data_IF_732478747306
#
_entry.id   IF_732478747306
#
_cell.length_a   1.000
_cell.length_b   1.000
_cell.length_c   1.000
_cell.angle_alpha   90.00
_cell.angle_beta   90.00
_cell.angle_gamma   90.00
#
_symmetry.space_group_name_H-M   'P 1'
#
loop_
_entity.id
_entity.type
_entity.pdbx_description
1 polymer ?
#
# COMPACT_ATOMS: atom_id res chain seq x y z
N UNK A 1 -13.11 13.40 9.64
CA UNK A 1 -11.65 13.80 9.91
C UNK A 1 -11.18 12.43 9.43
N UNK A 2 -9.83 12.90 8.87
CA UNK A 2 -9.52 11.91 8.16
C UNK A 2 -8.12 11.13 9.60
N UNK A 3 -7.91 9.91 8.79
CA UNK A 3 -6.89 9.47 10.14
C UNK A 3 -6.00 8.56 9.17
N UNK A 4 -4.54 8.22 10.22
CA UNK A 4 -3.86 7.93 9.36
C UNK A 4 -3.60 6.12 9.65
N UNK A 5 -3.48 5.38 8.66
CA UNK A 5 -3.71 3.72 8.95
C UNK A 5 -2.20 3.37 8.40
N UNK A 6 -1.76 2.23 9.27
CA UNK A 6 -0.67 1.67 8.69
C UNK A 6 -1.18 0.04 7.72
N UNK A 7 -0.56 0.40 6.78
CA UNK A 7 -1.01 -0.96 6.03
C UNK A 7 0.01 -1.82 5.75
N UNK A 8 0.44 -3.12 5.63
CA UNK A 8 1.31 -4.08 5.52
C UNK A 8 0.68 -5.62 4.45
N UNK A 9 1.23 -5.27 3.52
CA UNK A 9 0.93 -6.09 2.48
C UNK A 9 2.01 -6.91 1.27
N UNK A 10 1.39 -8.02 2.13
CA UNK A 10 3.07 -8.91 0.97
C UNK A 10 1.96 -9.53 -0.26
N UNK A 11 2.83 -9.38 -1.63
CA UNK A 11 2.03 -9.20 -3.01
C UNK A 11 3.39 -9.81 -3.64
N UNK A 12 3.05 -10.84 -4.57
CA UNK A 12 3.66 -11.17 -5.91
C UNK A 12 4.63 -9.98 -6.25
N UNK A 13 5.55 -10.07 -6.36
CA UNK A 13 6.27 -9.12 -6.88
C UNK A 13 6.60 -9.03 -8.62
N UNK A 14 5.78 -8.26 -9.02
CA UNK A 14 5.30 -8.30 -10.55
C UNK A 14 5.18 -6.48 -11.08
N UNK A 15 5.42 -6.25 -12.43
CA UNK A 15 6.00 -5.22 -12.97
C UNK A 15 4.64 -4.39 -12.76
N UNK A 16 4.82 -3.41 -12.38
CA UNK A 16 3.68 -2.40 -11.77
C UNK A 16 2.82 -2.49 -10.60
N UNK A 17 3.39 -3.45 -9.86
CA UNK A 17 2.46 -3.57 -8.42
C UNK A 17 2.62 -2.41 -7.39
N UNK A 18 3.24 -1.87 -7.52
CA UNK A 18 3.50 -0.84 -6.38
C UNK A 18 2.09 0.36 -6.97
N UNK A 19 2.52 1.06 -8.17
CA UNK A 19 1.47 1.72 -8.91
C UNK A 19 -0.02 1.32 -9.30
N UNK A 20 -0.36 -0.03 -9.29
CA UNK A 20 -1.77 -0.79 -9.13
C UNK A 20 -2.09 -0.75 -7.54
N UNK A 21 -1.27 -1.22 -6.74
CA UNK A 21 -1.35 -0.36 -5.66
C UNK A 21 -2.30 0.70 -5.17
N UNK A 22 -1.18 1.95 -5.58
CA UNK A 22 -1.59 2.92 -5.45
C UNK A 22 -2.66 3.56 -5.85
N UNK A 23 -2.89 3.19 -6.88
CA UNK A 23 -4.51 3.74 -7.59
C UNK A 23 -5.43 2.65 -6.97
N UNK A 24 -5.39 1.95 -6.57
CA UNK A 24 -6.45 1.35 -5.82
C UNK A 24 -6.87 1.87 -4.27
N UNK A 25 -5.93 2.30 -3.63
CA UNK A 25 -6.03 3.55 -2.68
C UNK A 25 -6.70 4.62 -2.82
N UNK A 26 -6.34 5.41 -3.77
CA UNK A 26 -6.34 7.04 -4.14
C UNK A 26 -8.19 6.38 -4.66
N UNK A 27 -8.50 5.22 -5.51
CA UNK A 27 -9.97 5.19 -6.05
C UNK A 27 -10.80 5.10 -4.56
N UNK A 28 -10.42 4.75 -3.44
CA UNK A 28 -11.26 4.91 -2.34
C UNK A 28 -11.07 5.73 -1.44
N UNK A 29 -10.46 7.01 -1.64
CA UNK A 29 -10.66 8.18 -1.41
C UNK A 29 -9.34 8.25 -0.18
N UNK A 30 -7.92 7.19 -0.26
CA UNK A 30 -7.04 7.40 0.73
C UNK A 30 -5.96 7.93 -0.07
N UNK A 31 -5.00 8.91 0.49
CA UNK A 31 -3.85 9.35 0.10
C UNK A 31 -2.84 8.27 0.78
N UNK A 32 -1.87 8.03 -0.01
CA UNK A 32 -0.90 7.62 0.39
C UNK A 32 0.63 8.54 0.82
N UNK A 33 1.13 8.41 2.20
CA UNK A 33 1.52 9.45 2.83
C UNK A 33 3.18 9.26 2.57
N UNK A 34 3.33 7.82 2.81
CA UNK A 34 4.46 7.11 3.21
C UNK A 34 4.67 5.54 2.03
N UNK A 35 5.64 5.08 2.01
CA UNK A 35 5.55 3.95 1.16
C UNK A 35 7.12 3.36 1.27
N UNK A 36 7.44 1.75 1.75
CA UNK A 36 8.37 1.18 1.86
C UNK A 36 8.29 0.08 1.02
N UNK A 37 9.43 -0.83 0.19
CA UNK A 37 8.86 -1.73 -0.21
C UNK A 37 10.28 -2.83 -0.14
N UNK A 38 10.23 -3.71 0.46
CA UNK A 38 11.20 -4.89 0.52
C UNK A 38 11.14 -5.81 0.51
N UNK A 39 11.98 -7.00 -0.01
CA UNK A 39 12.15 -8.07 0.33
C UNK A 39 11.87 -9.41 1.28
N UNK A 40 10.64 -10.30 0.96
CA UNK A 40 10.57 -10.70 1.73
C UNK A 40 11.53 -12.25 1.71
N UNK A 41 11.28 -13.26 2.55
CA UNK A 41 12.05 -14.67 2.63
C UNK A 41 11.69 -15.41 1.61
N UNK A 42 9.94 -15.06 1.06
CA UNK A 42 9.42 -16.09 0.02
C UNK A 42 10.34 -15.52 -1.26
N UNK A 43 10.67 -16.28 -2.22
CA UNK A 43 11.06 -15.70 -3.75
C UNK A 43 10.27 -15.58 -4.79
N UNK A 44 9.98 -14.34 -5.01
CA UNK A 44 9.00 -13.69 -6.03
C UNK A 44 8.11 -12.59 -4.94
N UNK A 45 7.96 -12.58 -3.78
CA UNK A 45 7.34 -11.72 -2.78
C UNK A 45 8.10 -10.64 -2.43
N UNK A 46 6.94 -9.46 -2.67
CA UNK A 46 7.28 -8.20 -2.26
C UNK A 46 6.78 -8.28 -0.80
N UNK A 47 7.39 -7.21 0.12
CA UNK A 47 6.43 -6.70 1.32
C UNK A 47 6.47 -5.44 0.91
N UNK A 48 5.47 -4.46 1.21
CA UNK A 48 5.37 -3.04 0.85
C UNK A 48 4.14 -2.79 2.38
N UNK A 49 5.00 -1.94 2.91
CA UNK A 49 4.45 -1.17 4.15
C UNK A 49 4.32 0.12 3.60
N UNK A 50 2.51 0.69 4.01
CA UNK A 50 2.21 2.22 3.76
C UNK A 50 1.65 2.83 4.96
N UNK A 51 1.84 4.23 4.77
CA UNK A 51 1.01 4.93 5.88
C UNK A 51 -0.38 6.04 4.66
N UNK A 52 -1.25 5.52 5.22
CA UNK A 52 -2.22 6.06 4.63
C UNK A 52 -3.27 6.61 5.22
N UNK A 53 -3.85 8.23 4.59
CA UNK A 53 -4.45 8.77 5.48
C UNK A 53 -5.90 8.62 5.05
N UNK A 54 -6.85 8.75 5.22
CA UNK A 54 -8.82 8.70 4.93
C UNK A 54 -9.41 8.92 5.82
N UNK A 55 -10.68 9.05 5.48
CA UNK A 55 -11.92 9.05 6.14
C UNK A 55 -12.21 7.70 6.43
N UNK A 56 -12.53 7.39 7.86
CA UNK A 56 -12.93 6.11 8.25
C UNK A 56 -14.19 5.34 7.39
N UNK A 57 -14.39 6.03 6.90
CA UNK A 57 -16.42 6.21 6.01
C UNK A 57 -15.93 5.48 5.00
N UNK A 58 -14.68 5.26 4.41
CA UNK A 58 -14.07 5.44 2.92
C UNK A 58 -14.00 3.97 2.77
#
# INVERSE_FOLDING_TARGET
MNREHEILIIAKNTDGIVSRIMSLFNRRGYSVLKMTAGVTNKPGYARLTMTVEGDDKT
#
